data_IF_242937189261
#
_entry.id   IF_242937189261
#
_cell.length_a   1.000
_cell.length_b   1.000
_cell.length_c   1.000
_cell.angle_alpha   90.00
_cell.angle_beta   90.00
_cell.angle_gamma   90.00
#
_symmetry.space_group_name_H-M   'P 1'
#
loop_
_entity.id
_entity.type
_entity.pdbx_description
1 polymer ?
#
# COMPACT_ATOMS: atom_id res chain seq x y z
N UNK A 1 -11.88 -25.73 24.86
CA UNK A 1 -11.61 -24.26 24.81
C UNK A 1 -12.19 -23.71 23.25
N UNK A 2 -13.21 -23.40 22.76
CA UNK A 2 -13.48 -22.59 21.30
C UNK A 2 -12.98 -21.57 21.38
N UNK A 3 -12.29 -21.14 20.34
CA UNK A 3 -11.59 -19.88 20.37
C UNK A 3 -12.72 -19.02 19.11
N UNK A 4 -13.52 -18.45 20.05
CA UNK A 4 -14.35 -17.26 19.45
C UNK A 4 -13.85 -16.57 18.32
N UNK A 5 -13.68 -16.12 16.84
CA UNK A 5 -12.85 -16.06 16.12
C UNK A 5 -13.51 -14.04 16.36
N UNK A 6 -12.53 -13.46 17.35
CA UNK A 6 -12.52 -11.76 17.20
C UNK A 6 -11.96 -11.81 16.17
N UNK A 7 -13.16 -10.58 15.16
CA UNK A 7 -12.91 -9.77 14.25
C UNK A 7 -11.65 -8.95 13.61
N UNK A 8 -10.77 -9.21 14.47
CA UNK A 8 -9.33 -8.87 14.62
C UNK A 8 -8.44 -9.36 15.49
N UNK A 9 -8.07 -10.20 14.48
CA UNK A 9 -6.68 -10.99 14.58
C UNK A 9 -5.66 -11.26 13.68
N UNK A 10 -5.18 -12.11 13.55
CA UNK A 10 -4.12 -12.33 12.53
C UNK A 10 -4.49 -12.23 10.67
N UNK A 11 -5.79 -12.78 10.84
CA UNK A 11 -6.30 -13.09 9.57
C UNK A 11 -6.99 -11.30 9.08
N UNK A 12 -7.55 -10.36 9.85
CA UNK A 12 -7.81 -9.04 9.64
C UNK A 12 -6.46 -8.24 9.46
N UNK A 13 -5.35 -8.79 10.00
CA UNK A 13 -3.88 -8.22 9.86
C UNK A 13 -3.38 -8.50 8.33
N UNK A 14 -3.49 -10.17 7.98
CA UNK A 14 -3.21 -10.38 6.81
C UNK A 14 -3.48 -9.42 5.72
N UNK A 15 -5.42 -9.88 5.24
CA UNK A 15 -5.96 -9.20 4.63
C UNK A 15 -5.80 -8.12 4.26
N UNK A 16 -5.42 -7.03 5.71
CA UNK A 16 -5.37 -5.63 5.85
C UNK A 16 -3.74 -5.13 4.87
N UNK A 17 -2.86 -6.00 4.99
CA UNK A 17 -1.69 -5.87 4.86
C UNK A 17 -1.37 -6.28 3.05
N UNK A 18 -2.42 -7.18 2.82
CA UNK A 18 -2.66 -7.57 1.00
C UNK A 18 -3.41 -6.37 0.48
N UNK A 19 -4.50 -5.88 0.81
CA UNK A 19 -5.04 -5.10 0.21
C UNK A 19 -3.92 -3.68 0.21
N UNK A 20 -3.17 -3.54 1.03
CA UNK A 20 -2.20 -2.30 1.34
C UNK A 20 -1.11 -2.47 0.07
N UNK A 21 -0.81 -3.62 0.07
CA UNK A 21 -0.21 -4.25 -1.23
C UNK A 21 -0.45 -3.66 -2.24
N UNK A 22 -1.60 -4.24 -2.86
CA UNK A 22 -2.43 -4.12 -4.17
C UNK A 22 -2.58 -2.23 -4.54
N UNK A 23 -2.63 -1.69 -3.32
CA UNK A 23 -2.70 -0.20 -3.83
C UNK A 23 -1.26 0.01 -3.97
N UNK A 24 -0.28 -0.57 -3.22
CA UNK A 24 1.04 -0.16 -3.87
C UNK A 24 1.76 -0.49 -5.04
N UNK A 25 1.52 -1.62 -5.50
CA UNK A 25 1.59 -2.20 -6.82
C UNK A 25 0.54 -1.48 -7.98
N UNK A 26 -0.34 -0.59 -7.47
CA UNK A 26 -0.99 0.62 -8.82
C UNK A 26 -2.27 -0.72 -9.05
N UNK A 27 -3.22 -1.79 -8.73
CA UNK A 27 -3.73 -2.41 -8.67
C UNK A 27 -5.54 -1.63 -8.63
N UNK A 28 -4.95 -1.06 -7.83
CA UNK A 28 -6.31 -0.31 -7.25
C UNK A 28 -5.72 1.40 -6.56
N UNK A 29 -6.82 2.40 -6.85
CA UNK A 29 -6.88 3.95 -6.44
C UNK A 29 -6.99 4.05 -5.14
N UNK A 30 -7.53 3.22 -4.70
CA UNK A 30 -9.05 3.17 -3.35
C UNK A 30 -7.85 3.24 -1.89
N UNK A 31 -7.91 4.40 -0.72
CA UNK A 31 -7.69 4.17 0.27
C UNK A 31 -7.45 3.30 0.99
N UNK A 32 -6.98 2.77 1.79
CA UNK A 32 -7.29 1.58 2.84
C UNK A 32 -7.84 2.59 4.15
N UNK A 33 -9.04 2.45 4.74
CA UNK A 33 -9.15 2.80 6.27
C UNK A 33 -8.89 2.06 7.24
N UNK A 34 -8.76 2.80 8.46
CA UNK A 34 -8.35 2.14 9.67
C UNK A 34 -9.29 3.47 10.61
N UNK A 35 -10.38 2.49 11.71
CA UNK A 35 -11.21 2.83 12.14
C UNK A 35 -10.06 2.95 13.24
N UNK A 36 -9.68 3.75 14.01
CA UNK A 36 -8.59 3.61 15.44
C UNK A 36 -9.43 4.15 16.57
N UNK A 37 -10.56 3.66 16.74
CA UNK A 37 -10.86 3.55 18.26
C UNK A 37 -9.97 3.74 19.23
N UNK A 38 -10.42 4.41 20.10
CA UNK A 38 -8.67 4.02 21.38
C UNK A 38 -7.27 4.04 21.30
N UNK A 39 -6.89 4.24 19.93
CA UNK A 39 -5.44 4.11 19.93
C UNK A 39 -5.71 2.79 19.62
N UNK A 40 -5.93 2.02 18.81
CA UNK A 40 -5.95 0.11 18.65
C UNK A 40 -4.76 0.09 17.31
N UNK A 41 -4.65 0.65 16.89
CA UNK A 41 -3.62 0.63 16.04
C UNK A 41 -2.77 1.58 15.55
N UNK A 42 -2.30 2.22 16.91
CA UNK A 42 -1.21 2.99 17.09
C UNK A 42 -0.28 2.77 16.61
N UNK A 43 0.39 1.20 17.14
CA UNK A 43 1.25 0.63 17.26
C UNK A 43 1.69 0.03 15.51
N UNK A 44 0.61 -0.21 15.08
CA UNK A 44 0.83 -0.44 13.71
C UNK A 44 1.28 0.39 12.78
N UNK A 45 0.74 2.07 12.97
CA UNK A 45 1.09 2.50 12.18
C UNK A 45 2.15 3.29 12.88
N UNK A 46 2.73 3.74 13.81
CA UNK A 46 3.89 3.55 13.79
C UNK A 46 5.42 2.61 13.31
N UNK A 47 4.78 1.19 13.62
CA UNK A 47 5.87 0.56 13.09
C UNK A 47 5.95 0.50 11.57
N UNK A 48 4.66 1.27 10.61
CA UNK A 48 4.56 1.06 9.45
C UNK A 48 5.35 2.91 9.31
N UNK A 49 5.35 4.07 9.67
CA UNK A 49 6.10 5.13 10.14
C UNK A 49 7.71 4.99 10.21
N UNK A 50 7.92 4.27 10.72
CA UNK A 50 9.48 3.33 11.02
C UNK A 50 10.06 2.65 10.18
N UNK A 51 9.17 1.90 9.54
CA UNK A 51 9.36 1.18 7.77
C UNK A 51 9.54 2.65 7.03
N UNK A 52 8.72 3.41 6.85
CA UNK A 52 9.01 4.54 5.76
C UNK A 52 10.56 4.83 6.36
N UNK A 53 10.73 5.81 7.35
CA UNK A 53 12.17 6.23 8.01
C UNK A 53 13.10 5.43 7.47
N UNK A 54 12.89 4.11 7.58
CA UNK A 54 14.05 3.57 7.20
C UNK A 54 14.75 3.02 5.72
N UNK A 55 13.49 3.28 5.13
CA UNK A 55 13.48 3.59 3.56
C UNK A 55 13.04 1.76 2.78
N UNK A 56 12.16 1.29 3.75
CA UNK A 56 11.45 0.34 3.29
C UNK A 56 10.41 0.19 2.44
N UNK A 57 9.43 1.41 2.92
CA UNK A 57 8.50 1.75 2.38
C UNK A 57 8.07 3.24 1.53
N UNK A 58 8.23 3.42 0.77
CA UNK A 58 7.76 4.38 0.02
C UNK A 58 7.49 5.70 0.41
N UNK A 59 7.69 7.17 0.87
CA UNK A 59 7.02 7.80 1.81
C UNK A 59 5.31 8.59 1.13
N UNK A 60 5.10 7.62 -0.57
CA UNK A 60 4.29 7.83 -1.34
C UNK A 60 3.22 6.75 -0.97
N UNK A 61 3.77 5.84 -0.66
CA UNK A 61 2.85 5.05 -0.77
C UNK A 61 2.09 4.85 0.75
N UNK A 62 3.34 5.41 2.16
CA UNK A 62 2.40 6.03 3.77
C UNK A 62 1.24 6.13 3.55
N UNK A 63 0.88 7.27 2.44
CA UNK A 63 -0.70 7.71 2.20
C UNK A 63 -1.45 7.24 2.03
N UNK A 64 -1.67 5.75 1.56
CA UNK A 64 -2.45 4.70 1.02
C UNK A 64 -3.13 4.51 2.10
N UNK A 65 -2.62 4.76 3.51
CA UNK A 65 -3.61 4.23 4.76
C UNK A 65 -4.02 5.48 5.27
N UNK A 66 -5.48 5.61 5.16
CA UNK A 66 -6.23 6.87 6.14
C UNK A 66 -6.33 6.18 7.43
N UNK A 67 -6.52 6.98 8.60
CA UNK A 67 -6.74 6.61 9.94
C UNK A 67 -7.43 7.42 10.63
N UNK A 68 -8.80 7.16 11.28
CA UNK A 68 -9.21 8.46 12.07
C UNK A 68 -10.40 7.67 13.33
N UNK A 69 -10.19 8.10 14.23
CA UNK A 69 -11.17 8.14 15.56
C UNK A 69 -12.26 7.41 15.85
N UNK A 70 -12.98 7.69 14.70
CA UNK A 70 -14.54 7.69 14.44
C UNK A 70 -14.51 7.35 13.10
N UNK A 71 -15.76 6.86 12.57
CA UNK A 71 -16.13 6.41 11.36
C UNK A 71 -16.57 7.76 10.25
N UNK A 72 -17.38 8.93 10.88
CA UNK A 72 -17.73 10.16 10.72
C UNK A 72 -16.43 11.00 9.85
N UNK A 73 -15.36 11.02 10.67
CA UNK A 73 -13.90 11.48 9.82
C UNK A 73 -13.37 10.67 9.19
N UNK A 74 -13.56 9.25 9.49
CA UNK A 74 -12.78 7.96 8.65
C UNK A 74 -13.58 8.24 7.37
N UNK A 75 -14.96 8.41 7.20
CA UNK A 75 -15.51 8.26 5.65
C UNK A 75 -15.03 9.39 4.75
N UNK A 76 -15.08 11.29 5.93
CA UNK A 76 -14.78 12.19 4.93
C UNK A 76 -13.24 12.53 4.36
N UNK A 77 -12.48 11.40 5.71
CA UNK A 77 -10.94 11.70 4.74
C UNK A 77 -11.16 10.68 3.73
N UNK A 78 -11.73 9.71 3.52
CA UNK A 78 -11.56 8.51 2.24
C UNK A 78 -12.39 9.06 0.90
N UNK A 79 -13.53 10.34 1.34
CA UNK A 79 -14.17 10.84 0.13
C UNK A 79 -13.02 11.95 -0.80
N UNK A 80 -12.72 12.73 0.77
CA UNK A 80 -11.18 13.90 0.23
C UNK A 80 -10.21 12.77 0.07
N UNK A 81 -9.52 11.76 -0.51
CA UNK A 81 -8.56 11.03 -0.62
C UNK A 81 -8.15 11.32 -2.40
N UNK A 82 -7.34 11.51 -2.37
CA UNK A 82 -6.47 11.50 -4.03
C UNK A 82 -5.44 10.68 -4.10
N UNK A 83 -4.73 9.64 -4.96
CA UNK A 83 -4.08 8.86 -5.02
C UNK A 83 -2.82 9.51 -5.19
N UNK A 84 -1.75 9.50 -4.39
CA UNK A 84 -0.36 10.13 -4.12
C UNK A 84 0.68 8.98 -4.36
N UNK A 85 0.39 7.85 -4.73
CA UNK A 85 1.38 7.11 -5.01
C UNK A 85 1.62 6.84 -6.11
N UNK A 86 3.23 6.54 -6.47
CA UNK A 86 3.69 6.23 -7.91
C UNK A 86 3.80 4.78 -8.34
N UNK A 87 2.97 4.65 -9.16
CA UNK A 87 2.78 2.80 -10.14
C UNK A 87 3.89 1.59 -10.14
N UNK A 88 4.08 1.57 -8.93
CA UNK A 88 5.49 0.94 -8.73
C UNK A 88 5.83 -0.45 -10.49
N UNK A 89 4.52 -0.87 -10.95
CA UNK A 89 4.38 -1.76 -12.10
C UNK A 89 4.67 -0.23 -13.49
N UNK A 90 4.57 0.82 -13.64
CA UNK A 90 4.76 1.29 -14.57
C UNK A 90 6.19 1.40 -14.60
N UNK A 91 7.40 1.79 -13.79
CA UNK A 91 8.45 1.69 -13.54
C UNK A 91 9.51 0.45 -14.76
N UNK A 92 8.75 -0.77 -14.28
CA UNK A 92 9.09 -1.74 -15.08
C UNK A 92 8.68 -1.79 -15.89
N UNK A 93 8.12 -0.96 -16.90
CA UNK A 93 7.80 -1.20 -18.01
C UNK A 93 8.60 -0.50 -19.18
N UNK A 94 9.59 0.30 -18.99
CA UNK A 94 10.15 1.02 -19.43
C UNK A 94 11.80 0.60 -19.97
N UNK A 95 12.52 -0.55 -19.13
CA UNK A 95 13.76 -0.63 -18.76
C UNK A 95 14.16 -1.71 -19.72
N UNK A 96 12.72 -2.88 -19.74
CA UNK A 96 12.83 -4.20 -20.39
C UNK A 96 12.84 -3.54 -21.85
N UNK A 97 11.88 -3.32 -22.60
CA UNK A 97 11.96 -2.16 -23.43
C UNK A 97 13.19 -1.58 -24.35
N UNK A 98 13.85 -1.23 -23.57
CA UNK A 98 15.31 -0.91 -23.84
C UNK A 98 16.41 -2.06 -23.75
N UNK A 99 16.73 -2.52 -22.90
CA UNK A 99 17.23 -4.12 -23.20
C UNK A 99 17.35 -5.00 -25.05
N UNK A 100 15.89 -4.49 -25.08
CA UNK A 100 15.43 -5.73 -26.54
C UNK A 100 15.67 -4.85 -27.85
N UNK A 101 16.03 -4.01 -27.72
CA UNK A 101 16.57 -2.94 -29.33
C UNK A 101 17.98 -3.15 -29.56
N UNK A 102 18.71 -3.92 -28.49
CA UNK A 102 20.32 -3.57 -29.20
C UNK A 102 21.08 -5.10 -29.59
N UNK A 103 20.07 -5.94 -29.60
CA UNK A 103 20.42 -7.01 -30.32
C UNK A 103 20.11 -7.41 -31.77
N UNK A 104 19.71 -6.83 -32.83
CA UNK A 104 19.82 -6.59 -34.29
C UNK A 104 20.89 -5.74 -34.79
N UNK A 105 21.82 -5.60 -34.75
CA UNK A 105 22.44 -5.19 -35.58
C UNK A 105 23.70 -6.31 -36.20
N UNK A 106 24.43 -6.70 -37.49
CA UNK A 106 25.71 -7.34 -37.60
C UNK A 106 25.71 -9.02 -37.45
N UNK A 107 24.68 -9.54 -38.99
CA UNK A 107 25.68 -10.13 -39.36
C UNK A 107 24.81 -10.35 -41.11
N UNK A 108 24.90 -9.18 -42.10
CA UNK A 108 24.83 -10.11 -43.37
C UNK A 108 26.07 -9.72 -44.34
N UNK A 109 26.67 -11.09 -44.09
CA UNK A 109 27.11 -11.60 -46.00
C UNK A 109 27.79 -12.59 -45.52
#
# INVERSE_FOLDING_TARGET
MPLLPCLSGYGTLEELLEVITWAQLGIHDKPVGLLNVDGYYNSLLCFIDKAVEEGFINPTARHIIVSAPNAKELVKKLEEYFPRHERVASKLNWEIEQLGHSAKCEVSR
#
